data_IF_113545513668
#
_entry.id   IF_113545513668
#
_cell.length_a   1.000
_cell.length_b   1.000
_cell.length_c   1.000
_cell.angle_alpha   90.00
_cell.angle_beta   90.00
_cell.angle_gamma   90.00
#
_symmetry.space_group_name_H-M   'P 1'
#
loop_
_entity.id
_entity.type
_entity.pdbx_description
1 polymer ?
#
# COMPACT_ATOMS: atom_id res chain seq x y z
N UNK A 1 -6.98 -8.79 22.47
CA UNK A 1 -4.92 -9.26 22.80
C UNK A 1 -4.87 -8.74 20.52
N UNK A 2 -5.08 -9.58 19.95
CA UNK A 2 -4.69 -9.91 18.32
C UNK A 2 -4.72 -8.09 17.69
N UNK A 3 -5.72 -6.62 18.13
CA UNK A 3 -5.44 -5.76 17.87
C UNK A 3 -4.27 -5.05 18.43
N UNK A 4 -3.70 -5.16 19.30
CA UNK A 4 -2.45 -4.80 19.70
C UNK A 4 -1.27 -5.03 18.84
N UNK A 5 -1.19 -6.44 18.30
CA UNK A 5 -0.16 -7.01 17.30
C UNK A 5 -0.08 -5.99 16.04
N UNK A 6 -1.22 -6.23 15.45
CA UNK A 6 -2.00 -5.26 14.16
C UNK A 6 -1.19 -3.83 14.39
N UNK A 7 -1.35 -2.92 15.36
CA UNK A 7 -0.99 -1.55 16.08
C UNK A 7 0.41 -1.74 15.97
N UNK A 8 1.10 -2.54 16.81
CA UNK A 8 2.71 -3.06 17.10
C UNK A 8 3.36 -2.70 15.38
N UNK A 9 2.75 -3.65 15.00
CA UNK A 9 3.63 -3.97 13.07
C UNK A 9 3.41 -2.66 12.60
N UNK A 10 1.81 -2.34 12.61
CA UNK A 10 1.83 -1.13 12.05
C UNK A 10 2.53 0.12 12.18
N UNK A 11 2.98 0.74 13.50
CA UNK A 11 3.41 1.59 14.12
C UNK A 11 4.95 1.11 13.22
N UNK A 12 5.53 0.11 13.90
CA UNK A 12 7.02 -0.33 13.47
C UNK A 12 7.76 -0.34 11.86
N UNK A 13 6.16 -0.10 11.18
CA UNK A 13 6.55 -0.22 9.36
C UNK A 13 6.73 1.15 9.38
N UNK A 14 6.01 2.05 9.57
CA UNK A 14 6.25 3.33 9.74
C UNK A 14 7.33 3.52 10.18
N UNK A 15 8.12 3.74 11.69
CA UNK A 15 8.86 4.09 12.47
C UNK A 15 9.94 3.47 11.45
N UNK A 16 10.09 2.56 11.07
CA UNK A 16 11.20 1.93 10.04
C UNK A 16 11.50 2.07 9.18
N UNK A 17 10.80 2.58 7.80
CA UNK A 17 10.37 3.50 6.59
C UNK A 17 11.04 4.81 7.33
N UNK A 18 10.37 5.22 7.86
CA UNK A 18 11.05 6.78 8.12
C UNK A 18 12.58 7.49 8.59
N UNK A 19 12.50 6.28 9.27
CA UNK A 19 13.90 6.18 10.35
C UNK A 19 14.94 5.73 8.54
N UNK A 20 14.92 4.53 8.29
CA UNK A 20 15.45 4.05 6.93
C UNK A 20 15.22 5.42 5.70
N UNK A 21 14.31 6.00 5.68
CA UNK A 21 14.44 6.89 4.75
C UNK A 21 15.28 8.10 4.54
N UNK A 22 16.46 8.23 5.96
CA UNK A 22 16.77 9.74 6.37
C UNK A 22 18.25 9.04 5.68
N UNK A 23 18.71 7.68 5.76
CA UNK A 23 19.80 6.76 5.32
C UNK A 23 19.98 6.65 4.73
N UNK A 24 18.85 5.60 3.45
CA UNK A 24 19.18 4.87 2.32
C UNK A 24 17.60 5.04 1.76
N UNK A 25 17.25 6.08 0.78
CA UNK A 25 16.21 5.67 0.09
C UNK A 25 15.48 4.56 -0.27
N UNK A 26 16.41 4.06 -1.24
CA UNK A 26 16.16 2.18 -1.56
C UNK A 26 15.63 1.39 -0.75
N UNK A 27 16.56 1.40 0.60
CA UNK A 27 16.00 0.34 1.26
C UNK A 27 14.41 0.65 1.95
N UNK A 28 13.98 2.67 1.97
CA UNK A 28 12.87 2.68 2.59
C UNK A 28 12.05 2.56 1.69
N UNK A 29 11.91 2.62 0.81
CA UNK A 29 11.35 2.12 -0.75
C UNK A 29 11.14 0.99 -0.81
N UNK A 30 12.09 0.05 -0.98
CA UNK A 30 11.73 -1.73 -0.88
C UNK A 30 10.87 -2.30 0.54
N UNK A 31 11.31 -1.64 1.81
CA UNK A 31 10.28 -1.79 2.56
C UNK A 31 9.15 -1.73 2.66
N UNK A 32 8.73 -0.14 1.93
CA UNK A 32 7.34 0.07 1.66
C UNK A 32 6.70 -1.31 0.57
N UNK A 33 7.71 -1.34 -0.16
CA UNK A 33 6.95 -2.38 -1.26
C UNK A 33 6.32 -3.62 -0.72
N UNK A 34 7.21 -4.18 0.54
CA UNK A 34 6.88 -5.18 0.64
C UNK A 34 5.58 -5.77 1.15
N UNK A 35 4.82 -6.37 1.08
CA UNK A 35 3.66 -7.46 1.19
C UNK A 35 3.28 -7.14 3.01
N UNK A 36 3.84 -6.46 3.75
CA UNK A 36 4.00 -7.00 5.37
C UNK A 36 2.55 -6.83 5.97
N UNK A 37 1.65 -5.64 5.35
CA UNK A 37 0.40 -5.59 5.88
C UNK A 37 -0.70 -6.55 5.57
N UNK A 38 -0.12 -6.84 4.54
CA UNK A 38 -1.31 -8.16 3.70
C UNK A 38 -0.97 -9.25 4.51
N UNK A 39 0.34 -10.18 4.38
CA UNK A 39 0.72 -10.70 5.00
C UNK A 39 0.42 -11.30 6.28
N UNK A 40 0.32 -9.92 7.42
CA UNK A 40 -0.35 -10.23 8.56
C UNK A 40 -1.43 -9.47 8.41
N UNK A 41 -2.06 -9.62 7.77
CA UNK A 41 -3.72 -9.24 7.68
C UNK A 41 -4.39 -10.76 7.14
N UNK A 42 -3.69 -11.51 6.03
CA UNK A 42 -3.92 -13.06 6.00
C UNK A 42 -3.86 -13.99 6.99
N UNK A 43 -2.42 -13.61 7.87
CA UNK A 43 -2.30 -14.88 8.67
C UNK A 43 -3.23 -14.72 9.84
N UNK A 44 -3.80 -13.09 9.81
CA UNK A 44 -4.97 -13.05 11.21
C UNK A 44 -6.60 -14.01 10.74
N UNK A 45 -6.72 -13.85 9.36
CA UNK A 45 -7.92 -13.96 8.91
C UNK A 45 -7.77 -15.87 8.77
N UNK A 46 -6.64 -16.08 8.51
CA UNK A 46 -6.46 -17.63 8.29
C UNK A 46 -6.46 -18.15 9.83
N UNK A 47 -6.15 -17.46 11.23
CA UNK A 47 -5.94 -17.78 12.45
C UNK A 47 -7.64 -17.94 12.63
N UNK A 48 -8.76 -17.62 12.36
CA UNK A 48 -10.21 -17.60 12.67
C UNK A 48 -10.70 -18.24 11.33
N UNK A 49 -10.43 -18.13 10.36
CA UNK A 49 -11.31 -18.47 9.17
C UNK A 49 -10.82 -20.17 9.15
N UNK A 50 -9.35 -20.13 9.23
CA UNK A 50 -8.84 -21.75 8.29
C UNK A 50 -8.87 -22.01 6.62
N UNK A 51 -9.80 -21.07 6.22
CA UNK A 51 -10.23 -20.67 4.83
C UNK A 51 -9.07 -20.47 4.38
N UNK A 52 -8.24 -21.39 2.97
CA UNK A 52 -7.18 -20.58 2.49
C UNK A 52 -7.71 -20.44 0.85
N UNK A 53 -8.96 -20.63 0.57
CA UNK A 53 -9.94 -20.20 -0.34
C UNK A 53 -9.67 -19.15 -0.77
N UNK A 54 -10.60 -18.78 0.49
CA UNK A 54 -10.34 -16.91 0.59
C UNK A 54 -9.42 -16.27 0.61
N UNK A 55 -8.38 -16.75 1.35
CA UNK A 55 -7.34 -16.00 1.46
C UNK A 55 -6.32 -15.65 -0.15
N UNK A 56 -6.53 -16.85 -0.76
CA UNK A 56 -6.07 -17.06 -2.06
C UNK A 56 -6.73 -15.97 -3.12
N UNK A 57 -8.21 -16.11 -2.90
CA UNK A 57 -9.37 -15.41 -3.59
C UNK A 57 -8.71 -13.46 -2.91
N UNK A 58 -8.35 -13.07 -2.01
CA UNK A 58 -8.14 -12.05 -1.20
C UNK A 58 -6.96 -11.54 -1.90
N UNK A 59 -5.88 -12.69 -2.33
CA UNK A 59 -4.51 -12.28 -2.38
C UNK A 59 -4.80 -11.89 -4.26
N UNK A 60 -5.51 -12.70 -5.26
CA UNK A 60 -5.51 -12.18 -6.45
C UNK A 60 -6.68 -10.93 -6.27
N UNK A 61 -7.61 -10.84 -5.58
CA UNK A 61 -8.11 -9.36 -5.72
C UNK A 61 -7.02 -8.24 -5.89
N UNK A 62 -6.20 -8.49 -4.19
CA UNK A 62 -5.55 -7.44 -3.58
C UNK A 62 -4.42 -7.35 -5.27
N UNK A 63 -3.91 -8.26 -5.92
CA UNK A 63 -3.01 -8.18 -6.83
C UNK A 63 -3.68 -7.34 -8.03
N UNK A 64 -4.72 -7.30 -8.53
CA UNK A 64 -5.95 -6.31 -9.49
C UNK A 64 -5.75 -5.58 -8.90
N UNK A 65 -6.11 -4.76 -7.96
CA UNK A 65 -5.86 -3.46 -7.52
C UNK A 65 -4.33 -3.05 -7.00
N UNK A 66 -3.36 -3.81 -7.62
CA UNK A 66 -2.09 -2.76 -8.00
C UNK A 66 -1.83 -2.51 -9.01
N UNK A 67 -2.79 -2.35 -9.97
CA UNK A 67 -2.33 -2.05 -11.23
C UNK A 67 -2.87 -0.41 -11.34
N UNK A 68 -4.06 -0.15 -10.46
CA UNK A 68 -4.53 1.52 -10.63
C UNK A 68 -3.29 2.06 -9.72
N UNK A 69 -2.35 1.93 -8.78
CA UNK A 69 -1.33 1.97 -8.18
C UNK A 69 -0.09 2.81 -8.79
N UNK A 70 0.42 1.33 -9.50
CA UNK A 70 1.44 1.58 -10.25
C UNK A 70 1.81 3.21 -11.07
N UNK A 71 0.82 3.65 -11.97
CA UNK A 71 0.92 5.16 -12.64
C UNK A 71 1.30 6.14 -11.65
N UNK A 72 0.13 5.58 -10.27
CA UNK A 72 0.63 6.75 -9.38
C UNK A 72 1.28 7.27 -8.31
N UNK A 73 2.24 6.59 -8.52
CA UNK A 73 3.88 6.72 -8.09
C UNK A 73 4.87 7.27 -8.49
N UNK A 74 5.08 6.79 -9.43
CA UNK A 74 5.74 7.88 -10.59
C UNK A 74 5.43 9.26 -11.39
N UNK A 75 3.80 8.98 -11.09
CA UNK A 75 3.50 10.68 -11.56
C UNK A 75 3.10 11.00 -10.21
N UNK A 76 3.54 11.16 -8.83
CA UNK A 76 3.90 12.30 -7.77
C UNK A 76 5.04 12.37 -7.91
N UNK A 77 6.24 11.66 -8.30
CA UNK A 77 7.40 11.86 -8.31
C UNK A 77 8.05 13.00 -9.29
N UNK A 78 6.46 12.54 -10.45
CA UNK A 78 6.89 13.85 -11.51
C UNK A 78 6.52 15.41 -11.11
N UNK A 79 5.08 15.04 -10.72
CA UNK A 79 4.10 16.52 -10.02
C UNK A 79 5.40 17.03 -8.67
N UNK A 80 6.04 16.36 -7.92
CA UNK A 80 6.98 16.96 -7.32
C UNK A 80 8.33 17.29 -7.70
N UNK A 81 8.91 16.81 -8.79
CA UNK A 81 10.22 17.16 -9.63
C UNK A 81 9.89 18.58 -10.33
N UNK A 82 8.11 18.56 -10.98
CA UNK A 82 8.19 19.86 -11.78
C UNK A 82 7.79 21.42 -10.54
N UNK A 83 7.77 21.03 -9.37
CA UNK A 83 7.75 21.88 -8.04
C UNK A 83 6.40 22.51 -7.73
N UNK A 84 5.47 21.51 -8.22
CA UNK A 84 3.91 21.24 -7.30
C UNK A 84 4.14 20.83 -6.30
N UNK A 85 3.70 21.75 -5.21
CA UNK A 85 3.82 21.35 -3.60
C UNK A 85 3.50 20.19 -3.58
N UNK A 86 3.82 19.69 -2.28
CA UNK A 86 3.71 18.39 -1.70
C UNK A 86 2.64 18.18 -1.39
N UNK A 87 1.66 18.61 -0.44
CA UNK A 87 0.10 18.11 -0.40
C UNK A 87 -0.95 18.55 -1.65
N UNK A 88 -0.44 19.74 -2.49
CA UNK A 88 -1.29 19.79 -4.13
C UNK A 88 -1.00 18.61 -4.54
N UNK A 89 0.12 17.96 -5.08
CA UNK A 89 0.48 17.14 -5.42
C UNK A 89 0.13 15.38 -4.94
N UNK A 90 0.30 15.60 -3.78
CA UNK A 90 -0.50 14.03 -2.89
C UNK A 90 -2.40 14.45 -3.25
N UNK A 91 -3.05 15.73 -3.31
CA UNK A 91 -4.30 15.44 -3.56
C UNK A 91 -4.67 15.22 -4.85
N UNK A 92 -3.70 15.50 -5.77
CA UNK A 92 -4.29 15.60 -7.37
C UNK A 92 -3.90 13.96 -7.42
N UNK A 93 -2.92 13.28 -6.91
CA UNK A 93 -2.74 12.02 -6.66
C UNK A 93 -3.65 10.88 -6.43
N UNK A 94 -4.15 11.04 -5.73
CA UNK A 94 -5.44 10.67 -4.74
C UNK A 94 -6.42 10.73 -5.54
N UNK A 95 -7.03 11.51 -6.05
CA UNK A 95 -8.07 11.93 -6.71
C UNK A 95 -8.21 11.23 -7.66
N UNK A 96 -6.63 11.03 -8.72
CA UNK A 96 -6.69 9.94 -9.70
C UNK A 96 -6.93 8.89 -9.73
N UNK A 97 -6.17 8.27 -8.56
CA UNK A 97 -5.83 6.47 -7.58
C UNK A 97 -7.70 6.88 -7.84
N UNK A 98 -8.97 7.24 -7.09
CA UNK A 98 -9.96 7.39 -6.95
C UNK A 98 -10.55 6.98 -7.88
N UNK A 99 -10.67 7.25 -9.37
CA UNK A 99 -10.82 7.42 -10.72
C UNK A 99 -10.53 6.06 -11.06
N UNK A 100 -9.15 6.06 -10.99
CA UNK A 100 -8.71 4.76 -11.80
C UNK A 100 -9.08 3.52 -10.99
N UNK A 101 -8.97 3.35 -9.90
CA UNK A 101 -10.05 2.37 -9.08
C UNK A 101 -11.44 1.91 -9.24
N UNK A 102 -12.02 3.47 -9.73
CA UNK A 102 -13.78 3.23 -9.98
C UNK A 102 -13.34 2.71 -11.26
N UNK A 103 -12.92 3.40 -12.43
CA UNK A 103 -12.73 2.32 -14.15
C UNK A 103 -12.58 1.38 -13.80
N UNK A 104 -11.54 0.60 -12.88
CA UNK A 104 -11.00 -1.04 -13.00
C UNK A 104 -12.14 -1.59 -12.60
N UNK A 105 -13.01 -0.91 -11.45
CA UNK A 105 -14.14 -1.77 -11.04
C UNK A 105 -15.26 -1.91 -12.03
N UNK A 106 -15.14 -0.90 -12.94
CA UNK A 106 -16.29 -1.03 -14.01
C UNK A 106 -16.08 -2.22 -14.95
N UNK A 107 -15.00 -2.18 -15.00
CA UNK A 107 -14.33 -3.07 -16.22
C UNK A 107 -13.91 -4.13 -15.96
N UNK A 108 -14.27 -4.69 -14.22
CA UNK A 108 -14.14 -6.55 -13.97
C UNK A 108 -15.25 -6.60 -13.69
#
# INVERSE_FOLDING_TARGET
>A
MVYLIKIIIAVLVIILVTELSKKDTKLAALLLALPIISFTAYTMIWFESKDTDKIAKLANENFIYVLPVMPVLPLFSWLLKNGYGFFTSMMMVTILMIILFYVLQKIL
#
